data_IF_416829916578
#
_entry.id   IF_416829916578
#
_cell.length_a   1.000
_cell.length_b   1.000
_cell.length_c   1.000
_cell.angle_alpha   90.00
_cell.angle_beta   90.00
_cell.angle_gamma   90.00
#
_symmetry.space_group_name_H-M   'P 1'
#
loop_
_entity.id
_entity.type
_entity.pdbx_description
1 polymer ?
#
# COMPACT_ATOMS: atom_id res chain seq x y z
N UNK A 1 -9.41 -38.82 15.23
CA UNK A 1 -10.02 -38.10 14.73
C UNK A 1 -9.22 -36.63 14.54
N UNK A 2 -8.50 -36.24 13.35
CA UNK A 2 -7.61 -35.24 13.59
C UNK A 2 -8.63 -33.95 13.09
N UNK A 3 -9.00 -33.23 13.92
CA UNK A 3 -9.65 -31.67 13.33
C UNK A 3 -8.35 -30.55 12.73
N UNK A 4 -9.30 -30.82 11.46
CA UNK A 4 -8.32 -30.03 10.71
C UNK A 4 -8.54 -27.86 11.45
N UNK A 5 -8.11 -27.22 11.69
CA UNK A 5 -8.29 -25.73 11.83
C UNK A 5 -7.97 -25.39 11.38
N UNK A 6 -8.29 -25.09 9.75
CA UNK A 6 -8.02 -24.06 8.77
C UNK A 6 -9.31 -23.82 7.70
N UNK A 7 -9.93 -22.95 8.54
CA UNK A 7 -10.40 -21.60 7.44
C UNK A 7 -10.52 -20.86 8.71
N UNK A 8 -10.20 -19.78 8.41
CA UNK A 8 -10.17 -18.47 9.03
C UNK A 8 -11.23 -17.76 8.27
N UNK A 9 -12.50 -17.92 8.82
CA UNK A 9 -13.47 -16.90 8.14
C UNK A 9 -12.67 -15.47 7.82
N UNK A 10 -12.67 -14.91 6.66
CA UNK A 10 -12.62 -13.30 6.41
C UNK A 10 -14.02 -13.05 7.24
N UNK A 11 -13.52 -12.46 8.44
CA UNK A 11 -14.06 -11.14 9.32
C UNK A 11 -14.79 -10.57 8.05
N UNK A 12 -16.12 -10.54 7.83
CA UNK A 12 -16.86 -8.81 6.79
C UNK A 12 -16.33 -7.74 7.97
N UNK A 13 -15.08 -6.78 7.06
CA UNK A 13 -15.20 -5.24 8.06
C UNK A 13 -16.45 -4.60 7.45
N UNK A 14 -16.51 -3.96 8.82
CA UNK A 14 -17.73 -2.92 9.00
C UNK A 14 -17.11 -1.51 7.97
N UNK A 15 -18.12 -0.57 7.41
CA UNK A 15 -18.38 0.19 7.01
C UNK A 15 -17.07 1.51 7.84
N UNK A 16 -17.19 1.49 8.98
CA UNK A 16 -16.62 2.51 9.67
C UNK A 16 -14.97 1.64 9.40
N UNK A 17 -14.68 0.65 9.76
CA UNK A 17 -13.07 -0.21 10.32
C UNK A 17 -12.80 0.02 8.70
N UNK A 18 -13.35 -0.13 7.46
CA UNK A 18 -12.59 0.39 6.12
C UNK A 18 -12.41 1.75 5.99
N UNK A 19 -13.18 2.40 6.13
CA UNK A 19 -13.12 3.83 6.11
C UNK A 19 -11.82 4.32 7.45
N UNK A 20 -12.19 3.79 8.75
CA UNK A 20 -10.43 4.02 9.33
C UNK A 20 -9.12 4.04 8.53
N UNK A 21 -9.21 2.55 8.19
CA UNK A 21 -8.23 1.73 7.12
C UNK A 21 -7.67 2.96 5.79
N UNK A 22 -8.93 3.35 5.58
CA UNK A 22 -8.67 4.14 4.27
C UNK A 22 -8.07 5.48 4.78
N UNK A 23 -8.04 6.09 5.61
CA UNK A 23 -7.76 7.48 6.09
C UNK A 23 -6.43 7.10 6.80
N UNK A 24 -5.94 5.97 7.26
CA UNK A 24 -4.96 6.02 7.49
C UNK A 24 -3.71 5.24 6.52
N UNK A 25 -4.48 4.99 5.48
CA UNK A 25 -3.69 4.58 4.20
C UNK A 25 -3.30 6.11 3.76
N UNK A 26 -4.48 7.22 3.45
CA UNK A 26 -4.00 8.44 3.28
C UNK A 26 -3.11 9.04 4.40
N UNK A 27 -3.08 9.42 5.62
CA UNK A 27 -2.31 9.89 6.29
C UNK A 27 -0.83 9.10 5.96
N UNK A 28 -0.50 7.65 5.71
CA UNK A 28 0.70 7.45 5.35
C UNK A 28 1.12 7.97 3.69
N UNK A 29 0.21 7.97 3.40
CA UNK A 29 0.33 8.69 1.53
C UNK A 29 0.95 9.40 1.22
N UNK A 30 0.64 10.32 2.54
CA UNK A 30 0.76 12.51 2.63
C UNK A 30 2.38 12.37 3.61
N UNK A 31 2.44 11.50 5.36
CA UNK A 31 3.38 12.45 5.82
C UNK A 31 4.39 11.16 6.03
N UNK A 32 4.61 10.59 4.68
CA UNK A 32 5.53 9.45 4.83
C UNK A 32 7.09 9.96 4.19
N UNK A 33 7.54 9.49 5.00
CA UNK A 33 9.24 10.36 4.79
C UNK A 33 10.16 9.52 4.10
N UNK A 34 9.89 8.44 3.51
CA UNK A 34 10.71 7.18 2.76
C UNK A 34 10.25 7.97 1.49
N UNK A 35 12.07 8.11 0.64
CA UNK A 35 11.86 8.01 -0.83
C UNK A 35 11.96 7.20 -2.03
N UNK A 36 12.46 5.93 -1.10
CA UNK A 36 12.90 4.74 -1.86
C UNK A 36 12.24 4.33 -3.21
N UNK A 37 10.52 4.34 -2.87
CA UNK A 37 10.43 3.73 -4.15
C UNK A 37 9.54 5.06 -5.28
N UNK A 38 10.67 6.16 -5.17
CA UNK A 38 10.09 7.34 -6.22
C UNK A 38 10.61 7.09 -7.82
N UNK A 39 11.92 6.40 -7.57
CA UNK A 39 12.00 6.36 -9.23
C UNK A 39 11.41 5.16 -9.74
N UNK A 40 10.79 4.23 -8.47
CA UNK A 40 9.81 3.65 -9.78
C UNK A 40 8.20 3.37 -9.74
N UNK A 41 8.13 4.65 -9.14
CA UNK A 41 6.73 5.75 -9.27
C UNK A 41 7.11 6.82 -10.77
N UNK A 42 8.19 7.46 -10.57
CA UNK A 42 8.12 8.34 -11.91
C UNK A 42 8.49 7.26 -13.14
N UNK A 43 9.24 6.25 -13.15
CA UNK A 43 9.73 5.84 -14.34
C UNK A 43 8.14 4.49 -14.75
N UNK A 44 6.93 3.85 -13.92
CA UNK A 44 6.13 3.64 -14.02
C UNK A 44 5.20 4.27 -14.78
N UNK A 45 4.60 5.93 -14.42
CA UNK A 45 3.89 6.39 -15.07
C UNK A 45 4.48 7.36 -16.25
N UNK A 46 5.79 7.75 -15.81
CA UNK A 46 5.94 8.15 -17.56
C UNK A 46 5.94 7.23 -18.66
N UNK A 47 6.23 5.32 -18.38
CA UNK A 47 5.96 4.85 -19.57
C UNK A 47 4.44 4.65 -19.65
N UNK A 48 3.61 5.26 -18.84
CA UNK A 48 1.95 4.86 -19.32
C UNK A 48 1.78 7.05 -19.84
N UNK A 49 2.72 7.47 -20.76
CA UNK A 49 2.32 8.76 -20.43
C UNK A 49 2.54 9.84 -19.83
N UNK A 50 2.59 10.11 -19.09
CA UNK A 50 2.64 11.10 -17.56
C UNK A 50 3.71 11.70 -17.75
N UNK A 51 3.87 12.79 -18.15
CA UNK A 51 5.31 14.09 -17.97
C UNK A 51 5.71 13.59 -16.33
N UNK A 52 7.19 13.46 -16.49
CA UNK A 52 7.70 13.59 -15.26
C UNK A 52 7.48 14.78 -14.17
N UNK A 53 7.71 16.05 -14.69
CA UNK A 53 6.95 16.91 -13.86
C UNK A 53 5.81 16.91 -12.87
N UNK A 54 4.59 16.11 -13.99
CA UNK A 54 3.26 16.08 -13.50
C UNK A 54 3.07 15.09 -12.62
N UNK A 55 4.28 13.79 -12.38
CA UNK A 55 4.46 12.78 -11.09
C UNK A 55 4.72 13.19 -9.74
N UNK A 56 3.47 13.79 -8.73
CA UNK A 56 3.91 14.26 -7.64
C UNK A 56 3.77 13.58 -6.52
N UNK A 57 4.78 12.38 -6.25
CA UNK A 57 4.49 11.41 -4.95
C UNK A 57 4.17 11.84 -3.87
N UNK A 58 2.93 11.60 -2.61
CA UNK A 58 2.36 12.39 -2.15
C UNK A 58 1.53 13.39 -2.02
N UNK A 59 1.19 13.33 -3.29
CA UNK A 59 0.84 14.93 -3.74
C UNK A 59 -1.01 14.27 -4.31
N UNK A 60 -0.58 13.86 -5.75
CA UNK A 60 -1.22 12.82 -6.94
C UNK A 60 -0.97 11.74 -7.42
N UNK A 61 0.04 11.22 -6.72
CA UNK A 61 0.22 9.65 -6.45
C UNK A 61 -0.27 8.87 -5.00
N UNK A 62 -1.64 8.18 -5.14
CA UNK A 62 -1.41 7.44 -3.90
C UNK A 62 -1.97 6.06 -4.21
N UNK A 63 -2.30 5.40 -3.34
CA UNK A 63 -3.09 3.93 -3.41
C UNK A 63 -4.68 3.58 -3.86
N UNK A 64 -5.39 2.42 -3.89
CA UNK A 64 -6.75 2.93 -4.11
C UNK A 64 -7.57 3.29 -2.71
N UNK A 65 -6.60 2.80 -1.67
CA UNK A 65 -7.45 3.22 -0.42
C UNK A 65 -7.54 4.65 0.05
N UNK A 66 -6.27 5.02 -0.10
CA UNK A 66 -5.89 6.44 0.05
C UNK A 66 -6.57 7.39 -0.96
N UNK A 67 -7.03 7.31 -2.14
CA UNK A 67 -7.71 8.14 -2.94
C UNK A 67 -9.25 7.68 -2.60
N UNK A 68 -9.69 6.72 -2.24
CA UNK A 68 -11.27 6.43 -1.49
C UNK A 68 -11.28 8.06 -0.22
N UNK A 69 -10.09 7.77 0.80
CA UNK A 69 -10.24 8.33 1.58
C UNK A 69 -10.19 10.19 1.38
N UNK A 70 -9.66 10.17 0.46
CA UNK A 70 -9.36 11.91 -0.39
C UNK A 70 -10.94 12.21 -1.43
N UNK A 71 -11.36 11.10 -1.18
CA UNK A 71 -12.93 11.80 -1.73
C UNK A 71 -12.92 11.22 -3.36
N UNK A 72 -12.21 10.64 -4.07
CA UNK A 72 -11.96 9.76 -4.87
C UNK A 72 -12.16 8.52 -5.52
N UNK A 73 -12.43 8.06 -6.69
CA UNK A 73 -12.17 6.85 -6.99
C UNK A 73 -11.30 6.78 -8.23
N UNK A 74 -10.23 5.28 -8.31
CA UNK A 74 -9.61 4.70 -9.39
C UNK A 74 -11.10 4.52 -10.15
N UNK A 75 -10.93 5.04 -11.67
CA UNK A 75 -11.75 4.34 -12.75
C UNK A 75 -11.80 2.59 -13.08
N UNK A 76 -12.42 2.47 -13.29
CA UNK A 76 -12.62 1.16 -13.36
C UNK A 76 -11.56 0.78 -14.82
N UNK A 77 -10.99 -0.20 -14.72
CA UNK A 77 -9.74 -0.92 -16.27
C UNK A 77 -8.65 -0.06 -15.96
N UNK A 78 -8.61 0.86 -14.85
CA UNK A 78 -7.29 1.83 -14.79
C UNK A 78 -6.02 0.49 -14.36
N UNK A 79 -4.76 0.50 -14.82
CA UNK A 79 -3.73 -0.29 -14.01
C UNK A 79 -3.15 1.06 -13.57
N UNK A 80 -2.83 0.33 -12.30
CA UNK A 80 -1.22 1.06 -11.47
C UNK A 80 -0.06 0.94 -11.53
N UNK A 81 0.79 1.45 -11.12
CA UNK A 81 2.43 1.14 -10.98
C UNK A 81 2.26 0.75 -9.40
N UNK A 82 3.15 -0.73 -9.60
CA UNK A 82 3.35 -1.83 -8.48
C UNK A 82 4.96 -1.49 -8.06
N UNK A 83 4.64 -1.15 -6.24
CA UNK A 83 6.34 -0.63 -5.86
C UNK A 83 6.11 -1.59 -4.47
N UNK A 84 7.27 -1.92 -4.73
CA UNK A 84 8.12 -2.96 -3.85
C UNK A 84 9.00 -2.24 -2.47
N UNK A 85 8.26 -2.52 -1.04
CA UNK A 85 9.59 -2.02 0.04
C UNK A 85 9.74 -3.32 0.67
N UNK A 86 10.85 -2.77 0.81
CA UNK A 86 11.51 -4.00 1.80
C UNK A 86 11.36 -3.46 3.24
N UNK A 87 10.54 -4.29 4.44
CA UNK A 87 10.07 -3.97 5.35
C UNK A 87 11.04 -4.77 6.50
N UNK A 88 11.77 -4.80 7.63
CA UNK A 88 12.49 -5.10 8.32
C UNK A 88 11.39 -6.19 9.25
N UNK A 89 11.77 -7.11 9.54
CA UNK A 89 10.59 -7.72 9.94
C UNK A 89 11.15 -7.88 12.00
N UNK A 90 10.55 -8.23 12.80
CA UNK A 90 11.23 -7.60 14.40
C UNK A 90 11.74 -9.07 14.71
N UNK A 91 12.87 -9.07 15.43
CA UNK A 91 13.89 -10.07 15.65
C UNK A 91 12.82 -11.02 16.27
N UNK A 92 13.57 -11.96 16.20
CA UNK A 92 13.02 -13.26 16.90
C UNK A 92 13.82 -14.10 18.33
N UNK A 93 12.95 -14.89 19.31
CA UNK A 93 14.03 -15.24 20.37
C UNK A 93 13.95 -16.42 19.56
N UNK A 94 14.39 -17.46 19.79
CA UNK A 94 15.04 -19.02 19.54
C UNK A 94 14.39 -19.46 21.15
N UNK A 95 12.85 -20.39 20.62
CA UNK A 95 12.49 -20.54 21.87
C UNK A 95 13.28 -22.42 22.85
N UNK A 96 14.36 -22.67 21.93
CA UNK A 96 14.69 -23.88 22.65
C UNK A 96 16.22 -22.84 23.00
N UNK A 97 16.89 -21.92 22.92
CA UNK A 97 18.32 -21.38 23.21
C UNK A 97 17.90 -20.12 24.20
N UNK A 98 17.03 -19.14 23.68
CA UNK A 98 16.34 -17.87 24.31
C UNK A 98 17.80 -17.02 23.90
N UNK A 99 18.07 -17.30 22.51
CA UNK A 99 18.80 -16.32 21.69
C UNK A 99 18.30 -15.32 20.88
N UNK A 100 18.65 -14.03 20.58
CA UNK A 100 17.89 -13.51 19.89
C UNK A 100 18.73 -13.42 18.30
N UNK A 101 17.81 -13.64 17.64
CA UNK A 101 17.95 -13.48 16.67
C UNK A 101 17.28 -12.38 15.42
N UNK A 102 18.33 -11.57 14.99
CA UNK A 102 17.75 -10.70 14.23
C UNK A 102 16.97 -11.30 12.83
N UNK A 103 15.60 -9.92 12.73
CA UNK A 103 14.92 -9.81 12.24
C UNK A 103 15.14 -9.76 10.36
N UNK A 104 14.87 -11.08 9.46
CA UNK A 104 15.04 -10.51 8.48
C UNK A 104 14.11 -9.55 7.82
N UNK A 105 14.10 -9.54 6.38
CA UNK A 105 13.60 -7.93 5.60
C UNK A 105 12.57 -9.10 4.76
N UNK A 106 11.13 -8.21 4.81
CA UNK A 106 10.51 -9.06 3.71
C UNK A 106 9.57 -8.05 3.06
N UNK A 107 9.47 -8.38 1.54
CA UNK A 107 8.76 -7.21 1.06
C UNK A 107 7.67 -7.05 0.97
N UNK A 108 6.70 -5.84 0.54
CA UNK A 108 5.77 -5.62 0.75
C UNK A 108 5.78 -4.91 -1.35
N UNK A 109 4.09 -5.19 -1.46
CA UNK A 109 4.02 -4.39 -2.26
C UNK A 109 3.14 -3.40 -2.27
N UNK A 110 2.51 -2.46 -2.97
CA UNK A 110 1.55 -1.47 -2.63
C UNK A 110 1.51 -1.07 -4.28
N UNK A 111 0.21 -1.26 -5.34
CA UNK A 111 -0.51 -0.50 -6.54
C UNK A 111 -0.50 1.13 -5.80
N UNK A 112 -0.37 2.10 -7.01
CA UNK A 112 -0.36 2.90 -6.79
C UNK A 112 -1.07 3.86 -7.86
N UNK A 113 -1.43 4.83 -8.00
CA UNK A 113 -2.59 5.43 -9.35
C UNK A 113 -1.78 6.83 -8.67
N UNK A 114 -2.17 7.37 -10.19
CA UNK A 114 -2.25 9.26 -10.40
C UNK A 114 -3.28 9.27 -11.00
N UNK A 115 -3.97 10.67 -10.32
CA UNK A 115 -4.88 11.44 -10.23
C UNK A 115 -5.59 11.53 -11.16
N UNK A 116 -5.00 11.56 -12.37
CA UNK A 116 -5.66 11.51 -13.58
C UNK A 116 -6.31 10.23 -14.11
N UNK A 117 -6.62 8.78 -13.25
CA UNK A 117 -6.78 7.76 -13.63
C UNK A 117 -8.32 7.84 -12.07
N UNK A 118 -8.33 8.78 -12.17
CA UNK A 118 -9.53 8.70 -10.38
C UNK A 118 -10.51 9.65 -10.61
N UNK A 119 -11.50 9.73 -10.54
CA UNK A 119 -12.35 10.50 -10.24
C UNK A 119 -13.15 10.85 -8.77
N UNK A 120 -13.58 12.39 -8.98
CA UNK A 120 -14.22 12.51 -7.45
C UNK A 120 -15.74 11.57 -7.53
N UNK A 121 -15.44 11.59 -6.18
CA UNK A 121 -16.62 10.63 -5.52
C UNK A 121 -17.90 11.92 -5.95
N UNK A 122 -18.86 12.15 -6.32
CA UNK A 122 -20.17 13.21 -6.51
C UNK A 122 -21.01 12.85 -4.89
#
# INVERSE_FOLDING_TARGET
MSTNPCRRRRTHRTRSERAALDQEALTRATSGQSLTNWPDIIRGFTAKGIPEADILPRVNVFTFAAWRAAGRHVRKGEHGVNVITWIPLPDKEDKKTGEIKPGGKCPRSATVFHVSQTDPNN
#
